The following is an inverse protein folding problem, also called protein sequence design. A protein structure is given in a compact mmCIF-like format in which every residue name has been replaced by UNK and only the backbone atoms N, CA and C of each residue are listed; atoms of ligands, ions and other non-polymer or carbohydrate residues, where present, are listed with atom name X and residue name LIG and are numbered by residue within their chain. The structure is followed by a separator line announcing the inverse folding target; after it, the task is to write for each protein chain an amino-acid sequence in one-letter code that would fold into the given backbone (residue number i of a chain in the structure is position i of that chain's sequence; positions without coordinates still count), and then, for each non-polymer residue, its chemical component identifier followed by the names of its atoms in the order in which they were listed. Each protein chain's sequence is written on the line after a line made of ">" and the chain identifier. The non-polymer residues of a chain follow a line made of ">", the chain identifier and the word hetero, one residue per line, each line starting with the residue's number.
data_IF_378542079386
#
_entry.id   IF_378542079386
#
_cell.length_a   1.000
_cell.length_b   1.000
_cell.length_c   1.000
_cell.angle_alpha   90.00
_cell.angle_beta   90.00
_cell.angle_gamma   90.00
#
_symmetry.space_group_name_H-M   'P 1'
#
loop_
_entity.id
_entity.type
_entity.pdbx_description
1 polymer ?
#
# COMPACT_ATOMS: atom_id res chain seq x y z
N UNK A 1 -4.24 -7.45 5.95
CA UNK A 1 -4.76 -6.12 6.18
C UNK A 1 -4.72 -5.94 8.22
N UNK A 2 -4.08 -5.28 9.04
CA UNK A 2 -3.91 -4.75 9.98
C UNK A 2 -4.66 -3.79 10.06
N UNK A 3 -5.37 -3.43 10.85
CA UNK A 3 -6.51 -2.17 10.99
C UNK A 3 -7.25 -2.19 12.31
N UNK A 4 -6.51 -0.73 12.72
CA UNK A 4 -7.70 -0.48 14.46
C UNK A 4 -8.68 0.68 13.50
N UNK A 5 -9.75 0.64 14.69
CA UNK A 5 -10.71 1.14 14.77
C UNK A 5 -10.34 2.84 15.44
N UNK A 6 -9.19 3.31 15.65
CA UNK A 6 -9.22 4.46 16.45
C UNK A 6 -8.34 4.58 17.47
N UNK A 7 -7.62 5.45 17.96
CA UNK A 7 -6.58 4.98 19.11
C UNK A 7 -7.50 6.23 20.50
N UNK A 8 -7.28 5.63 21.46
CA UNK A 8 -8.44 6.31 22.70
C UNK A 8 -9.55 6.92 22.49
N UNK A 9 -10.26 5.38 21.55
CA UNK A 9 -11.59 6.02 22.35
C UNK A 9 -12.40 5.14 23.16
N UNK A 10 -13.57 6.17 23.80
CA UNK A 10 -14.29 5.43 24.99
C UNK A 10 -14.57 4.21 24.45
N UNK A 11 -15.46 3.89 23.42
CA UNK A 11 -15.89 2.74 22.73
C UNK A 11 -14.47 1.86 21.78
N UNK A 12 -14.72 0.73 22.30
CA UNK A 12 -13.91 -0.69 21.32
C UNK A 12 -15.00 -1.15 20.65
N UNK A 13 -14.61 -0.99 19.70
CA UNK A 13 -15.09 -1.33 18.34
C UNK A 13 -14.36 -3.06 17.86
N UNK A 14 -15.13 -3.78 17.37
CA UNK A 14 -13.93 -4.97 16.90
C UNK A 14 -13.70 -4.18 15.48
N UNK A 15 -12.62 -4.77 15.17
CA UNK A 15 -12.02 -3.80 13.88
C UNK A 15 -12.63 -4.86 12.56
N UNK A 16 -13.58 -5.94 12.83
CA UNK A 16 -14.36 -6.49 11.24
C UNK A 16 -12.92 -7.64 11.09
N UNK A 17 -13.29 -7.96 10.16
CA UNK A 17 -11.95 -8.86 9.01
C UNK A 17 -11.58 -8.02 8.09
N UNK A 18 -10.20 -7.03 8.10
CA UNK A 18 -9.63 -6.42 7.61
C UNK A 18 -8.89 -6.84 6.26
N UNK A 19 -8.98 -6.67 4.94
CA UNK A 19 -8.32 -7.71 3.94
C UNK A 19 -7.61 -6.80 2.82
N UNK A 20 -6.72 -6.75 2.65
CA UNK A 20 -5.98 -6.37 1.11
C UNK A 20 -6.30 -7.58 0.12
N UNK A 21 -6.13 -7.44 -1.32
CA UNK A 21 -6.51 -7.95 -2.26
C UNK A 21 -5.23 -8.35 -3.08
N UNK A 22 -4.88 -9.29 -3.76
CA UNK A 22 -3.95 -9.45 -4.31
C UNK A 22 -4.81 -9.72 -6.20
N UNK A 23 -4.51 -8.95 -7.22
CA UNK A 23 -5.04 -9.11 -8.14
C UNK A 23 -4.45 -9.46 -9.68
N UNK A 24 -4.55 -10.94 -9.87
CA UNK A 24 -3.31 -10.97 -10.92
C UNK A 24 -4.18 -11.64 -12.14
N UNK A 25 -4.02 -11.59 -13.16
CA UNK A 25 -4.25 -12.58 -14.37
C UNK A 25 -4.05 -13.99 -14.86
N UNK A 26 -3.30 -14.50 -13.53
CA UNK A 26 -3.06 -15.97 -13.23
C UNK A 26 -3.42 -16.52 -11.90
N UNK A 27 -3.33 -17.75 -12.08
CA UNK A 27 -3.36 -18.51 -10.70
C UNK A 27 -2.30 -17.83 -9.79
N UNK A 28 -2.74 -18.18 -8.28
CA UNK A 28 -2.10 -17.83 -7.70
C UNK A 28 -0.69 -18.64 -6.83
N UNK A 29 -0.89 -19.65 -7.99
CA UNK A 29 0.35 -20.68 -7.91
C UNK A 29 1.10 -20.29 -9.07
N UNK A 30 0.95 -19.35 -9.57
CA UNK A 30 1.77 -18.87 -10.86
C UNK A 30 1.97 -17.61 -10.63
N UNK A 31 1.96 -17.18 -9.49
CA UNK A 31 1.86 -14.99 -9.48
C UNK A 31 3.35 -14.88 -10.04
N UNK A 32 4.51 -15.89 -9.74
CA UNK A 32 5.89 -15.70 -9.99
C UNK A 32 6.27 -15.40 -11.73
N UNK A 33 5.44 -15.91 -12.28
CA UNK A 33 5.07 -16.12 -13.42
C UNK A 33 5.68 -14.66 -14.49
N UNK A 34 7.40 -14.14 -14.98
CA UNK A 34 7.48 -12.99 -15.19
C UNK A 34 6.34 -12.00 -16.13
N UNK A 35 5.63 -13.02 -16.87
CA UNK A 35 4.66 -12.50 -18.14
C UNK A 35 3.29 -11.84 -17.60
N UNK A 36 2.78 -11.78 -16.26
CA UNK A 36 1.65 -11.72 -15.53
C UNK A 36 1.79 -9.83 -14.87
N UNK A 37 0.85 -9.19 -15.40
CA UNK A 37 0.52 -8.28 -14.38
C UNK A 37 -0.23 -8.52 -13.20
N UNK A 38 0.44 -8.10 -11.97
CA UNK A 38 0.45 -8.48 -10.52
C UNK A 38 -0.32 -7.25 -9.59
N UNK A 39 -1.34 -6.77 -9.11
CA UNK A 39 -1.63 -5.76 -8.46
C UNK A 39 -2.07 -5.82 -6.92
N UNK A 40 -1.28 -5.41 -5.88
CA UNK A 40 -1.51 -5.64 -4.57
C UNK A 40 -1.83 -4.41 -4.03
N UNK A 41 -3.68 -4.52 -3.47
CA UNK A 41 -4.33 -3.22 -3.08
C UNK A 41 -4.38 -3.36 -1.58
N UNK A 42 -3.63 -3.26 -0.88
CA UNK A 42 -3.39 -3.13 0.40
C UNK A 42 -4.38 -3.36 1.76
N UNK A 43 -5.51 -2.43 1.12
CA UNK A 43 -6.76 -1.77 2.19
C UNK A 43 -6.14 -1.02 3.28
N UNK A 44 -7.19 -0.74 4.37
CA UNK A 44 -6.61 0.05 5.41
C UNK A 44 -5.84 -0.75 6.39
N UNK A 45 -4.35 -0.71 6.38
CA UNK A 45 -3.68 -1.15 7.32
C UNK A 45 -2.91 -0.90 7.68
N UNK A 46 -2.31 -1.20 9.09
CA UNK A 46 -0.93 -0.57 9.20
C UNK A 46 0.35 -1.53 8.66
N UNK A 47 1.57 -0.99 8.55
CA UNK A 47 2.89 -1.91 8.57
C UNK A 47 2.92 -3.36 8.48
N UNK A 48 2.86 -4.12 8.13
CA UNK A 48 2.60 -5.64 8.80
C UNK A 48 4.21 -5.99 7.83
N UNK A 49 4.28 -7.43 8.96
CA UNK A 49 5.59 -8.33 8.64
C UNK A 49 5.46 -8.84 7.03
N UNK A 50 4.10 -9.43 7.12
CA UNK A 50 4.04 -10.09 5.44
C UNK A 50 4.29 -9.85 4.46
N UNK A 51 4.22 -7.96 4.31
CA UNK A 51 4.26 -7.66 3.13
C UNK A 51 5.83 -8.04 2.60
N UNK A 52 6.77 -8.15 3.41
CA UNK A 52 8.70 -7.99 3.48
C UNK A 52 8.77 -9.84 3.18
N UNK A 53 7.70 -10.54 4.31
CA UNK A 53 8.19 -11.76 4.04
C UNK A 53 7.22 -12.97 3.71
N UNK A 54 6.08 -12.77 2.71
CA UNK A 54 5.08 -13.14 2.02
C UNK A 54 4.85 -12.62 0.64
N UNK A 55 4.06 -11.45 0.85
CA UNK A 55 3.65 -10.53 -0.19
C UNK A 55 4.64 -9.98 -1.30
N UNK A 56 5.78 -9.69 -0.69
CA UNK A 56 6.89 -9.51 -2.03
C UNK A 56 7.40 -10.42 -2.47
N UNK A 57 8.12 -11.45 -1.85
CA UNK A 57 8.85 -12.68 -2.00
C UNK A 57 7.93 -13.70 -2.80
N UNK A 58 7.24 -13.83 -2.39
CA UNK A 58 5.73 -14.88 -2.78
C UNK A 58 5.21 -14.90 -4.01
N UNK A 59 4.37 -13.40 -3.88
CA UNK A 59 3.63 -12.89 -4.49
C UNK A 59 4.14 -12.00 -5.91
N UNK A 60 5.18 -11.29 -5.59
CA UNK A 60 6.03 -10.29 -6.46
C UNK A 60 4.87 -9.55 -7.25
N UNK A 61 4.16 -8.68 -6.81
CA UNK A 61 3.38 -7.86 -7.32
C UNK A 61 3.83 -6.71 -7.92
N UNK A 62 3.88 -6.31 -9.13
CA UNK A 62 4.14 -5.10 -10.30
C UNK A 62 3.64 -3.79 -9.54
N UNK A 63 2.82 -3.66 -8.92
CA UNK A 63 1.90 -2.69 -8.42
C UNK A 63 1.90 -2.82 -7.15
N UNK A 64 1.82 -1.86 -6.20
CA UNK A 64 0.94 -1.83 -5.16
C UNK A 64 0.22 -0.21 -4.92
N UNK A 65 -1.11 -0.36 -4.33
CA UNK A 65 -1.66 0.74 -4.00
C UNK A 65 -1.78 0.53 -2.16
N UNK A 66 -0.99 1.94 -1.12
CA UNK A 66 -0.72 1.22 -0.30
C UNK A 66 -1.15 3.16 0.43
N UNK A 67 -1.96 2.80 1.44
CA UNK A 67 -2.88 3.22 2.54
C UNK A 67 -1.60 4.62 2.87
N UNK A 68 -1.44 5.91 3.21
CA UNK A 68 -0.53 6.84 3.62
C UNK A 68 -1.46 7.99 4.49
N UNK A 69 -2.28 8.04 4.54
CA UNK A 69 -3.47 8.89 5.49
C UNK A 69 -2.76 8.94 7.28
N UNK A 70 -2.09 8.20 7.46
CA UNK A 70 -1.69 8.20 8.99
C UNK A 70 -3.02 7.67 9.83
N UNK A 71 -2.75 8.18 11.02
CA UNK A 71 -4.16 8.04 12.20
C UNK A 71 -5.09 6.09 12.30
N UNK A 72 -5.31 6.12 11.34
CA UNK A 72 -6.22 4.92 11.11
C UNK A 72 -5.39 3.65 10.05
N UNK A 73 -4.23 3.98 9.64
CA UNK A 73 -3.20 3.54 8.54
C UNK A 73 -1.53 3.68 8.60
N UNK A 74 -0.94 3.29 7.76
CA UNK A 74 0.16 3.78 7.63
C UNK A 74 0.42 5.43 7.31
N UNK A 75 1.71 5.96 8.14
CA UNK A 75 1.66 7.52 7.44
C UNK A 75 2.99 7.34 6.61
N UNK A 76 3.10 8.52 5.93
CA UNK A 76 4.14 8.71 4.94
C UNK A 76 5.63 7.55 5.13
N UNK A 77 6.10 7.49 6.11
CA UNK A 77 7.32 6.80 6.35
C UNK A 77 7.13 5.30 6.33
N UNK A 78 6.31 5.14 6.84
CA UNK A 78 5.62 3.29 7.17
C UNK A 78 5.42 2.88 5.43
N UNK A 79 4.86 4.18 5.14
CA UNK A 79 4.23 3.46 3.91
C UNK A 79 5.39 2.88 2.56
N UNK A 80 6.38 4.06 3.10
CA UNK A 80 7.32 4.07 1.90
C UNK A 80 8.42 2.88 2.72
N UNK A 81 8.52 2.51 3.84
CA UNK A 81 8.90 1.03 4.23
C UNK A 81 7.95 -0.03 3.40
N UNK A 82 6.70 -0.13 3.17
CA UNK A 82 5.96 -0.95 2.43
C UNK A 82 6.73 -1.31 1.22
N UNK A 83 6.13 -0.22 0.56
CA UNK A 83 6.83 0.00 -0.66
C UNK A 83 7.81 -0.93 -1.08
N UNK A 84 9.39 -0.23 -0.18
CA UNK A 84 10.54 -0.95 0.06
C UNK A 84 10.32 -2.68 -0.15
N UNK A 85 9.99 -2.95 1.04
CA UNK A 85 9.27 -4.36 1.48
C UNK A 85 8.46 -5.18 -0.30
N UNK A 86 7.57 -4.40 -0.60
CA UNK A 86 7.20 -5.17 -1.61
C UNK A 86 7.69 -5.38 -2.98
N UNK A 87 9.02 -4.42 -2.91
CA UNK A 87 9.81 -4.37 -4.19
C UNK A 87 8.97 -4.09 -5.44
N UNK A 88 8.09 -3.57 -5.58
CA UNK A 88 7.58 -3.12 -6.43
C UNK A 88 7.89 -2.07 -7.36
N UNK A 89 7.25 -2.33 -8.65
CA UNK A 89 8.05 -1.21 -9.94
C UNK A 89 6.72 0.43 -10.24
N UNK A 90 5.69 0.03 -8.99
CA UNK A 90 5.23 1.08 -9.26
C UNK A 90 4.50 1.25 -7.87
N UNK A 91 4.20 2.72 -7.13
CA UNK A 91 3.36 2.60 -6.15
C UNK A 91 2.50 3.66 -6.13
N UNK A 92 0.99 3.58 -5.64
CA UNK A 92 0.29 4.50 -5.55
C UNK A 92 -0.64 4.82 -4.35
N UNK A 93 0.24 5.98 -3.68
CA UNK A 93 -0.88 6.33 -2.52
C UNK A 93 -2.13 6.25 -2.67
N UNK A 94 -2.44 5.96 -1.33
CA UNK A 94 -4.27 5.80 -1.14
C UNK A 94 -5.13 6.37 0.30
N UNK A 95 -6.04 6.43 0.59
CA UNK A 95 -6.77 6.75 1.73
C UNK A 95 -6.07 7.87 2.56
N UNK A 96 -6.26 9.05 2.09
CA UNK A 96 -5.48 10.14 2.56
C UNK A 96 -6.20 11.87 2.09
N UNK A 97 -6.26 12.87 2.86
CA UNK A 97 -6.89 14.45 2.43
C UNK A 97 -8.37 14.10 2.40
N UNK A 98 -9.28 12.93 2.70
CA UNK A 98 -10.89 12.90 2.55
C UNK A 98 -11.16 13.69 3.60
N UNK A 99 -10.74 13.56 5.00
CA UNK A 99 -11.22 14.42 5.78
C UNK A 99 -9.59 14.70 6.38
N UNK A 100 -10.16 15.91 7.91
CA UNK A 100 -8.99 16.20 8.47
C UNK A 100 -8.01 15.42 9.09
N UNK A 101 -8.41 14.43 9.61
CA UNK A 101 -7.44 13.84 10.69
C UNK A 101 -6.32 12.68 9.57
N UNK A 102 -6.76 12.65 8.11
CA UNK A 102 -5.63 11.96 7.49
C UNK A 102 -4.91 12.61 6.33
N UNK A 103 -5.45 13.83 6.34
CA UNK A 103 -4.45 14.74 5.62
C UNK A 103 -3.08 14.79 5.75
N UNK A 104 -2.59 14.28 4.41
CA UNK A 104 -1.10 14.61 4.85
C UNK A 104 -0.61 14.96 3.38
N UNK A 105 0.80 15.41 3.04
CA UNK A 105 1.82 16.11 2.09
C UNK A 105 2.07 14.89 1.29
N UNK A 106 1.73 14.37 0.19
CA UNK A 106 2.00 13.37 -0.91
C UNK A 106 3.83 13.53 -1.52
N UNK A 107 4.04 14.85 -1.21
CA UNK A 107 5.32 14.92 -1.98
C UNK A 107 6.28 14.97 -0.48
N UNK A 108 5.92 14.45 0.90
CA UNK A 108 6.33 13.84 2.15
C UNK A 108 6.79 12.66 2.06
N UNK A 109 5.29 11.41 1.81
CA UNK A 109 5.82 10.15 1.08
C UNK A 109 6.69 9.96 -0.25
N UNK A 110 6.71 10.86 -1.05
CA UNK A 110 7.52 10.62 -1.94
C UNK A 110 9.00 10.36 -1.70
N UNK A 111 9.24 11.64 -0.84
CA UNK A 111 10.64 11.80 -0.20
C UNK A 111 10.97 10.61 0.59
N UNK A 112 10.50 9.96 1.15
CA UNK A 112 10.89 8.74 1.80
C UNK A 112 11.01 7.30 1.32
N UNK A 113 9.71 7.86 0.38
CA UNK A 113 10.36 6.27 -0.91
C UNK A 113 11.13 6.70 -1.82
N UNK A 114 11.77 7.88 -2.08
CA UNK A 114 13.11 8.14 -2.60
C UNK A 114 14.36 7.71 -1.58
N UNK A 115 13.79 7.91 -0.59
CA UNK A 115 15.39 8.00 0.72
C UNK A 115 15.30 6.09 1.36
N UNK A 116 14.68 5.02 0.48
CA UNK A 116 15.04 3.72 0.86
C UNK A 116 15.69 3.30 -0.13
N UNK A 117 16.17 3.83 -1.36
CA UNK A 117 16.92 3.67 -2.48
C UNK A 117 16.04 2.56 -4.09
N UNK A 118 15.06 2.41 -3.32
CA UNK A 118 13.94 1.81 -4.28
C UNK A 118 13.50 2.02 -5.70
N UNK A 119 13.94 1.40 -6.92
CA UNK A 119 13.71 1.23 -8.28
C UNK A 119 12.41 1.74 -8.30
N UNK A 120 11.61 2.56 -7.58
CA UNK A 120 9.99 2.37 -7.74
C UNK A 120 9.26 3.57 -8.47
N UNK A 121 8.42 3.84 -9.48
CA UNK A 121 7.87 5.00 -9.50
C UNK A 121 6.86 5.17 -9.25
N UNK A 122 6.42 6.62 -8.27
CA UNK A 122 5.29 6.98 -7.65
C UNK A 122 4.46 7.49 -8.44
N UNK A 123 2.73 6.99 -8.28
CA UNK A 123 1.87 7.94 -8.83
C UNK A 123 1.15 8.48 -8.16
N UNK A 124 1.05 9.88 -8.03
CA UNK A 124 -0.17 10.20 -7.08
C UNK A 124 -1.13 11.03 -8.55
N UNK A 125 -2.32 10.40 -8.02
CA UNK A 125 -3.26 10.39 -9.26
C UNK A 125 -4.57 11.32 -8.61
N UNK A 126 -5.11 12.09 -8.81
CA UNK A 126 -6.60 12.81 -8.98
C UNK A 126 -7.36 12.16 -9.40
N UNK A 127 -9.04 12.34 -8.48
CA UNK A 127 -9.36 11.51 -8.92
C UNK A 127 -10.03 10.59 -10.49
N UNK A 128 -9.72 11.47 -11.78
CA UNK A 128 -10.20 11.13 -12.75
C UNK A 128 -8.85 10.98 -13.90
N UNK A 129 -7.38 10.65 -13.12
CA UNK A 129 -6.47 10.20 -13.67
C UNK A 129 -6.20 8.76 -13.40
N UNK A 130 -5.63 8.66 -14.60
CA UNK A 130 -5.46 7.15 -14.82
C UNK A 130 -4.14 6.67 -15.83
N UNK A 131 -3.23 6.03 -15.16
CA UNK A 131 -2.04 5.32 -15.78
C UNK A 131 -2.31 4.04 -15.90
N UNK A 132 -1.46 3.58 -17.32
CA UNK A 132 -1.04 2.17 -17.69
C UNK A 132 -0.10 1.46 -16.84
N UNK A 133 0.05 0.82 -16.51
CA UNK A 133 1.20 -0.32 -16.26
C UNK A 133 1.16 -1.37 -17.41
N UNK A 134 2.81 -1.43 -18.46
CA UNK A 134 3.66 -2.13 -18.97
C UNK A 134 4.24 -3.17 -18.22
#
# INVERSE_FOLDING_TARGET
>A
ADHTNGINTDHEYEGGMPAGFVISDTTPTQVADTESTTFYHAGDTALMSEMKDVIGPSLEPDAAAIPIGDHFTMGPMQAAIAVDWLDVEHAFPMHYDTFPPIEVDTDDWEREVQATESEVTTHVLDGEESVVLD
#
